data_IF_596928945911
#
_entry.id   IF_596928945911
#
_cell.length_a   1.000
_cell.length_b   1.000
_cell.length_c   1.000
_cell.angle_alpha   90.00
_cell.angle_beta   90.00
_cell.angle_gamma   90.00
#
_symmetry.space_group_name_H-M   'P 1'
#
loop_
_entity.id
_entity.type
_entity.pdbx_description
1 polymer ?
#
# COMPACT_ATOMS: atom_id res chain seq x y z
N UNK A 1 -14.15 -6.40 -5.09
CA UNK A 1 -13.45 -6.30 -3.73
C UNK A 1 -13.51 -5.06 -3.05
N UNK A 2 -13.58 -5.09 -1.61
CA UNK A 2 -14.19 -4.49 -0.67
C UNK A 2 -12.97 -3.32 -0.85
N UNK A 3 -12.97 -1.66 -0.96
CA UNK A 3 -12.17 -0.74 -0.65
C UNK A 3 -11.50 -0.94 1.11
N UNK A 4 -12.76 -1.50 1.77
CA UNK A 4 -12.01 -1.74 2.82
C UNK A 4 -11.21 -3.12 3.34
N UNK A 5 -11.11 -4.38 2.30
CA UNK A 5 -10.32 -5.24 2.40
C UNK A 5 -8.41 -4.56 1.54
N UNK A 6 -8.87 -4.10 0.75
CA UNK A 6 -7.53 -3.77 0.40
C UNK A 6 -6.69 -2.49 1.04
N UNK A 7 -7.83 -1.70 1.83
CA UNK A 7 -6.74 -0.87 3.16
C UNK A 7 -6.54 -1.96 3.71
N UNK A 8 -7.31 -2.83 4.55
CA UNK A 8 -6.84 -3.70 5.62
C UNK A 8 -5.55 -4.61 5.01
N UNK A 9 -5.46 -5.33 3.82
CA UNK A 9 -3.99 -5.71 3.53
C UNK A 9 -3.20 -4.91 3.46
N UNK A 10 -3.40 -3.55 2.99
CA UNK A 10 -2.62 -2.35 3.17
C UNK A 10 -1.38 -2.42 4.48
N UNK A 11 -2.45 -2.08 5.44
CA UNK A 11 -2.10 -1.55 6.52
C UNK A 11 -1.60 -2.99 7.37
N UNK A 12 -2.19 -4.39 7.43
CA UNK A 12 -1.21 -5.63 7.85
C UNK A 12 0.28 -5.55 7.30
N UNK A 13 -0.20 -5.36 5.56
CA UNK A 13 1.58 -6.01 5.57
C UNK A 13 2.91 -4.63 5.69
N UNK A 14 2.40 -3.39 6.23
CA UNK A 14 2.81 -2.23 6.36
C UNK A 14 3.30 -2.55 7.93
N UNK A 15 2.59 -2.83 8.40
CA UNK A 15 2.51 -3.77 9.99
C UNK A 15 4.29 -4.54 9.76
N UNK A 16 3.76 -5.70 8.88
CA UNK A 16 4.88 -6.93 9.42
C UNK A 16 6.00 -6.33 8.54
N UNK A 17 6.12 -5.41 7.79
CA UNK A 17 7.30 -4.70 6.96
C UNK A 17 7.94 -3.84 8.36
N UNK A 18 7.54 -2.92 9.25
CA UNK A 18 7.44 -2.07 10.05
C UNK A 18 8.50 -3.18 11.35
N UNK A 19 7.42 -4.29 11.63
CA UNK A 19 8.10 -5.44 12.75
C UNK A 19 9.44 -6.13 11.92
N UNK A 20 9.51 -6.19 10.87
CA UNK A 20 10.82 -6.55 10.10
C UNK A 20 12.01 -5.44 10.08
N UNK A 21 11.94 -4.10 10.25
CA UNK A 21 12.67 -3.36 10.84
C UNK A 21 12.95 -2.11 9.73
N UNK A 22 12.07 -2.04 8.73
CA UNK A 22 11.62 -1.28 7.65
C UNK A 22 11.06 0.04 7.82
N UNK A 23 11.84 1.23 7.59
CA UNK A 23 11.24 2.15 7.82
C UNK A 23 9.61 2.39 7.58
N UNK A 24 9.01 3.14 8.00
CA UNK A 24 7.23 3.63 7.96
C UNK A 24 6.86 3.90 6.77
N UNK A 25 7.70 4.75 5.62
CA UNK A 25 7.53 5.42 4.45
C UNK A 25 7.89 4.42 3.45
N UNK A 26 8.75 3.68 3.46
CA UNK A 26 9.48 2.34 3.04
C UNK A 26 8.82 1.07 2.68
N UNK A 27 7.81 0.99 4.30
CA UNK A 27 6.89 0.16 4.40
C UNK A 27 5.76 0.42 3.81
N UNK A 28 5.29 1.05 3.62
CA UNK A 28 3.96 1.54 3.11
C UNK A 28 4.08 1.59 1.37
N UNK A 29 4.95 2.08 1.02
CA UNK A 29 5.25 1.46 -0.75
C UNK A 29 5.84 0.47 -0.67
N UNK A 30 6.22 -0.28 0.45
CA UNK A 30 6.60 -1.96 -0.37
C UNK A 30 4.77 -1.95 -0.22
N UNK A 31 4.48 -2.26 1.00
CA UNK A 31 2.73 -2.85 0.55
C UNK A 31 1.58 -2.27 0.31
N UNK A 32 1.53 -1.08 -0.82
CA UNK A 32 0.95 -0.70 -1.59
C UNK A 32 1.19 -1.54 -3.21
N UNK A 33 2.57 -1.60 -3.30
CA UNK A 33 3.29 -2.15 -4.07
C UNK A 33 2.80 -3.99 -4.44
N UNK A 34 2.85 -4.38 -3.11
CA UNK A 34 2.23 -6.26 -3.24
C UNK A 34 0.86 -5.73 -3.23
N UNK A 35 0.34 -5.44 -2.46
CA UNK A 35 -1.20 -5.35 -2.39
C UNK A 35 -1.69 -5.29 -4.08
N UNK A 36 -0.78 -4.07 -4.89
CA UNK A 36 -1.39 -3.98 -5.98
C UNK A 36 -1.22 -5.03 -7.32
N UNK A 37 0.18 -5.74 -6.49
CA UNK A 37 0.33 -6.97 -7.83
C UNK A 37 -1.09 -8.14 -7.33
N UNK A 38 -1.36 -8.30 -5.98
CA UNK A 38 -2.09 -9.71 -5.35
C UNK A 38 -3.44 -8.91 -5.63
N UNK A 39 -4.18 -7.95 -5.68
CA UNK A 39 -5.58 -7.54 -5.85
C UNK A 39 -5.30 -7.05 -7.27
N UNK A 40 -4.29 -7.09 -8.03
CA UNK A 40 -4.33 -7.07 -9.48
C UNK A 40 -5.35 -5.39 -9.76
N UNK A 41 -4.96 -4.57 -8.93
CA UNK A 41 -5.40 -3.05 -8.86
C UNK A 41 -3.82 -2.32 -9.68
N UNK A 42 -4.06 -1.35 -10.06
CA UNK A 42 -3.07 -0.66 -10.58
C UNK A 42 -3.11 0.24 -9.55
N UNK A 43 -1.31 0.54 -8.91
CA UNK A 43 -0.53 0.73 -7.62
C UNK A 43 -1.36 2.34 -8.06
N UNK A 44 -1.71 3.01 -9.22
CA UNK A 44 -1.55 4.86 -8.99
C UNK A 44 -3.12 4.93 -8.41
N UNK A 45 -4.41 3.34 -8.60
CA UNK A 45 -5.00 3.85 -7.86
C UNK A 45 -5.05 3.19 -6.94
N UNK A 46 -4.60 2.82 -6.08
CA UNK A 46 -3.97 1.99 -4.79
C UNK A 46 -3.88 3.95 -3.88
N UNK A 47 -2.89 4.30 -4.61
CA UNK A 47 -2.20 5.90 -4.23
C UNK A 47 -2.94 6.84 -4.07
N UNK A 48 -4.30 6.67 -4.97
CA UNK A 48 -5.39 7.69 -5.01
C UNK A 48 -6.14 7.40 -3.79
N UNK A 49 -6.45 6.22 -3.22
CA UNK A 49 -7.18 5.60 -2.67
C UNK A 49 -6.82 6.29 -0.90
N UNK A 50 -5.65 6.28 -1.12
CA UNK A 50 -4.79 7.01 0.38
C UNK A 50 -4.79 8.37 0.10
N UNK A 51 -5.53 8.79 -0.53
CA UNK A 51 -4.93 10.24 -0.75
C UNK A 51 -3.76 10.51 -0.57
N UNK A 52 -2.84 10.04 -1.01
CA UNK A 52 -1.49 10.45 -1.37
C UNK A 52 -1.27 11.08 -2.86
N UNK A 53 -1.18 12.21 -2.90
CA UNK A 53 -0.84 13.25 -3.54
C UNK A 53 0.69 12.64 -5.04
N UNK A 54 0.13 12.04 -5.55
CA UNK A 54 1.18 11.39 -6.64
C UNK A 54 1.43 12.43 -7.47
N UNK A 55 2.50 13.26 -7.00
CA UNK A 55 3.58 14.26 -7.34
C UNK A 55 4.44 13.52 -8.69
N UNK A 56 3.92 13.56 -9.69
CA UNK A 56 4.96 13.16 -11.10
C UNK A 56 6.22 13.77 -10.68
N UNK A 57 7.10 12.85 -10.36
CA UNK A 57 8.72 14.25 -10.49
C UNK A 57 8.52 13.17 -12.15
#
# INVERSE_FOLDING_TARGET
>A
MDIFEVLTAISKRKMSFMHAGVNENEALIKAEFFVSKDYHIPLLDIKKLLGVKFIPT
#
